data_IF_406447138071
#
_entry.id   IF_406447138071
#
_cell.length_a   1.000
_cell.length_b   1.000
_cell.length_c   1.000
_cell.angle_alpha   90.00
_cell.angle_beta   90.00
_cell.angle_gamma   90.00
#
_symmetry.space_group_name_H-M   'P 1'
#
loop_
_entity.id
_entity.type
_entity.pdbx_description
1 polymer ?
#
# COMPACT_ATOMS: atom_id res chain seq x y z
N UNK A 1 -4.06 -41.16 49.22
CA UNK A 1 -3.55 -40.37 48.36
C UNK A 1 -2.24 -40.22 48.08
N UNK A 2 -1.65 -40.91 47.15
CA UNK A 2 0.02 -40.91 47.81
C UNK A 2 0.66 -39.83 47.36
N UNK A 3 1.60 -40.03 48.54
CA UNK A 3 3.11 -38.54 47.87
C UNK A 3 3.40 -38.50 47.18
N UNK A 4 3.74 -39.45 46.18
CA UNK A 4 3.73 -39.35 44.19
C UNK A 4 3.19 -38.72 43.22
N UNK A 5 1.74 -39.07 43.64
CA UNK A 5 0.78 -38.12 42.59
C UNK A 5 0.79 -36.58 43.31
N UNK A 6 1.18 -35.91 44.30
CA UNK A 6 1.44 -34.93 44.89
C UNK A 6 2.14 -34.00 44.38
N UNK A 7 3.99 -34.94 43.72
CA UNK A 7 4.96 -34.48 43.44
C UNK A 7 4.67 -34.50 41.97
N UNK A 8 3.83 -35.75 41.63
CA UNK A 8 3.56 -35.25 40.11
C UNK A 8 2.80 -34.29 39.24
N UNK A 9 1.54 -33.64 40.03
CA UNK A 9 0.74 -32.72 40.27
C UNK A 9 1.91 -31.59 40.41
N UNK A 10 2.64 -31.24 41.45
CA UNK A 10 3.39 -30.06 41.50
C UNK A 10 4.58 -29.96 40.64
N UNK A 11 4.97 -31.04 39.88
CA UNK A 11 5.88 -31.00 38.98
C UNK A 11 5.17 -30.82 37.31
N UNK A 12 3.99 -31.09 37.25
CA UNK A 12 3.22 -30.85 36.06
C UNK A 12 2.69 -29.24 36.05
N UNK A 13 2.62 -29.00 37.49
CA UNK A 13 1.89 -27.30 37.37
C UNK A 13 3.26 -26.33 37.02
N UNK A 14 4.62 -26.69 37.55
CA UNK A 14 5.77 -26.39 37.46
C UNK A 14 6.14 -26.49 35.83
N UNK A 15 5.79 -27.20 35.19
CA UNK A 15 5.99 -27.58 33.55
C UNK A 15 5.46 -26.93 32.60
N UNK A 16 3.62 -26.90 33.29
CA UNK A 16 3.20 -25.64 32.56
C UNK A 16 2.84 -24.79 33.24
N UNK A 17 3.49 -23.70 33.90
CA UNK A 17 4.00 -22.26 34.31
C UNK A 17 4.97 -21.98 33.53
N UNK A 18 6.11 -22.55 33.19
CA UNK A 18 7.58 -22.82 32.34
C UNK A 18 6.85 -22.58 30.91
N UNK A 19 6.25 -23.75 30.19
CA UNK A 19 5.72 -23.44 29.25
C UNK A 19 5.03 -22.02 28.69
N UNK A 20 3.97 -21.86 29.60
CA UNK A 20 2.85 -20.18 29.55
C UNK A 20 4.23 -19.14 29.03
N UNK A 21 5.26 -19.06 30.24
CA UNK A 21 6.39 -18.14 30.24
C UNK A 21 7.30 -18.04 29.36
N UNK A 22 7.62 -19.28 28.32
CA UNK A 22 8.57 -19.85 26.87
C UNK A 22 7.55 -19.02 25.56
N UNK A 23 6.21 -19.44 25.76
CA UNK A 23 5.33 -19.07 24.74
C UNK A 23 5.36 -17.66 24.69
N UNK A 24 4.98 -16.59 26.21
CA UNK A 24 4.51 -15.31 26.36
C UNK A 24 6.24 -14.59 26.16
N UNK A 25 7.29 -15.21 26.25
CA UNK A 25 8.84 -14.82 25.50
C UNK A 25 8.60 -14.65 24.11
N UNK A 26 8.18 -16.12 23.45
CA UNK A 26 8.21 -16.40 21.98
C UNK A 26 7.30 -15.17 21.26
N UNK A 27 6.41 -15.37 21.64
CA UNK A 27 5.25 -13.46 21.20
C UNK A 27 5.82 -12.46 21.36
N UNK A 28 6.37 -11.99 22.62
CA UNK A 28 7.25 -10.61 22.62
C UNK A 28 8.56 -10.66 21.67
N UNK A 29 9.07 -11.80 21.74
CA UNK A 29 10.23 -11.29 20.34
C UNK A 29 9.55 -10.96 19.15
N UNK A 30 8.81 -12.08 18.52
CA UNK A 30 7.91 -11.56 17.24
C UNK A 30 7.69 -10.34 17.22
N UNK A 31 6.82 -9.71 18.09
CA UNK A 31 6.26 -8.16 18.40
C UNK A 31 7.49 -7.31 18.34
N UNK A 32 8.76 -7.61 19.00
CA UNK A 32 9.65 -6.52 18.72
C UNK A 32 10.68 -6.32 17.45
N UNK A 33 10.74 -7.60 16.79
CA UNK A 33 11.29 -8.20 15.49
C UNK A 33 10.08 -6.97 14.70
N UNK A 34 8.65 -6.93 14.47
CA UNK A 34 7.92 -6.14 13.83
C UNK A 34 8.04 -4.96 14.35
N UNK A 35 8.22 -4.66 15.17
CA UNK A 35 8.42 -3.10 15.53
C UNK A 35 9.99 -2.51 15.63
N UNK A 36 10.99 -3.26 15.41
CA UNK A 36 11.90 -2.98 14.65
C UNK A 36 12.18 -2.16 13.00
N UNK A 37 11.07 -3.12 12.63
CA UNK A 37 10.82 -2.75 10.95
C UNK A 37 10.80 -1.49 10.41
N UNK A 38 11.53 -0.77 9.86
CA UNK A 38 11.54 0.80 9.25
C UNK A 38 9.75 0.74 8.06
N UNK A 39 9.60 -0.74 7.64
CA UNK A 39 8.75 -0.59 6.48
C UNK A 39 7.19 -0.29 7.76
N UNK A 40 6.26 -0.15 7.30
CA UNK A 40 5.42 -0.28 7.88
C UNK A 40 4.35 -1.60 8.26
N UNK A 41 4.24 -2.41 9.00
CA UNK A 41 3.83 -3.60 9.37
C UNK A 41 2.29 -3.90 9.76
N UNK A 42 1.50 -4.45 9.46
CA UNK A 42 0.35 -5.16 9.70
C UNK A 42 -0.28 -5.90 9.61
N UNK A 43 -1.00 -6.53 10.94
CA UNK A 43 -1.88 -7.59 10.27
C UNK A 43 -3.49 -7.59 11.11
N UNK A 44 -4.06 -8.16 9.75
CA UNK A 44 -5.39 -7.45 10.05
C UNK A 44 -6.48 -8.90 9.58
N UNK A 45 -7.40 -8.09 9.05
CA UNK A 45 -8.35 -9.81 8.53
C UNK A 45 -9.68 -8.48 8.14
N UNK A 46 -9.98 -9.13 7.07
CA UNK A 46 -11.02 -8.27 5.97
C UNK A 46 -11.69 -6.99 6.93
N UNK A 47 -12.14 -6.94 8.33
CA UNK A 47 -13.07 -6.39 8.88
C UNK A 47 -12.23 -5.84 9.73
N UNK A 48 -11.02 -5.83 10.20
CA UNK A 48 -10.59 -5.29 11.35
C UNK A 48 -9.33 -5.75 11.65
N UNK A 49 -8.01 -4.06 11.65
CA UNK A 49 -7.10 -4.45 11.62
C UNK A 49 -6.53 -4.99 13.86
N UNK A 50 -5.97 -5.89 12.96
CA UNK A 50 -4.98 -6.59 14.62
C UNK A 50 -4.14 -5.86 15.52
N UNK A 51 -3.06 -5.55 14.45
CA UNK A 51 -1.92 -5.10 14.80
C UNK A 51 -1.04 -4.05 13.82
N UNK A 52 -0.70 -3.03 14.46
CA UNK A 52 0.14 -2.34 13.59
C UNK A 52 1.79 -2.34 14.23
N UNK A 53 2.86 -1.87 13.69
CA UNK A 53 4.02 -1.94 14.34
C UNK A 53 4.09 -0.66 14.73
N UNK A 54 5.06 -0.22 15.51
CA UNK A 54 5.74 1.16 15.64
C UNK A 54 5.67 2.08 14.80
N UNK A 55 6.60 1.38 13.13
CA UNK A 55 6.38 2.45 12.28
C UNK A 55 5.38 2.86 11.73
N UNK A 56 4.59 2.22 11.50
CA UNK A 56 3.29 1.89 11.09
C UNK A 56 2.32 3.10 11.97
N UNK A 57 1.94 2.89 13.73
CA UNK A 57 1.38 3.71 14.56
C UNK A 57 1.95 4.78 14.36
N UNK A 58 3.35 5.53 14.13
CA UNK A 58 3.71 6.53 14.15
C UNK A 58 3.80 7.50 12.79
N UNK A 59 3.13 6.68 11.54
CA UNK A 59 3.03 7.12 10.19
C UNK A 59 1.52 7.78 10.33
N UNK A 60 0.71 6.96 10.86
CA UNK A 60 -0.71 7.38 11.20
C UNK A 60 -0.92 8.22 12.18
N UNK A 61 -0.02 8.46 13.41
CA UNK A 61 -0.52 9.63 13.87
C UNK A 61 -1.20 8.61 15.27
N UNK A 62 -0.93 7.82 15.59
CA UNK A 62 -1.67 7.18 16.72
C UNK A 62 -0.73 6.63 17.48
N UNK A 63 -0.65 6.36 18.89
CA UNK A 63 0.22 5.83 20.25
C UNK A 63 0.04 4.61 19.94
N UNK A 64 -0.95 4.03 19.88
CA UNK A 64 -1.61 2.46 20.32
C UNK A 64 -2.21 1.73 19.22
N UNK A 65 -2.50 0.67 19.38
CA UNK A 65 -3.45 -0.10 18.19
C UNK A 65 -4.72 0.07 18.60
N UNK A 66 -4.97 0.48 19.92
CA UNK A 66 -6.03 0.61 20.54
C UNK A 66 -6.69 1.90 19.95
N UNK A 67 -6.15 3.08 20.16
CA UNK A 67 -6.65 4.39 19.79
C UNK A 67 -7.35 4.12 17.84
N UNK A 68 -5.93 3.47 17.40
CA UNK A 68 -6.54 3.18 15.97
C UNK A 68 -7.39 2.81 15.33
N UNK A 69 -7.88 1.30 16.14
CA UNK A 69 -9.11 0.69 16.57
C UNK A 69 -10.13 1.01 16.55
N UNK A 70 -10.43 2.03 17.75
CA UNK A 70 -11.55 3.05 17.63
C UNK A 70 -12.06 3.83 16.72
N UNK A 71 -10.68 4.64 16.18
CA UNK A 71 -11.03 5.69 15.21
C UNK A 71 -11.32 5.43 13.79
N UNK A 72 -10.38 4.45 13.43
CA UNK A 72 -10.14 3.68 12.40
C UNK A 72 -10.88 2.67 11.58
N UNK A 73 -10.97 1.35 12.77
CA UNK A 73 -11.10 -0.13 12.76
C UNK A 73 -10.81 -0.58 11.91
N UNK A 74 -10.32 -0.76 10.78
CA UNK A 74 -9.89 -1.04 9.49
C UNK A 74 -9.29 -0.08 8.55
N UNK A 75 -7.28 -0.77 8.24
CA UNK A 75 -6.63 0.31 7.36
C UNK A 75 -7.35 0.60 6.17
N UNK A 76 -7.88 -0.53 5.07
CA UNK A 76 -8.40 0.15 4.16
C UNK A 76 -9.49 1.42 4.13
N UNK A 77 -10.06 1.85 5.16
CA UNK A 77 -10.76 2.83 5.52
C UNK A 77 -9.55 4.12 5.73
N UNK A 78 -9.05 3.94 5.47
CA UNK A 78 -7.46 5.55 5.07
C UNK A 78 -7.16 5.56 3.31
N UNK A 79 -7.78 4.58 3.08
CA UNK A 79 -7.27 4.43 1.09
C UNK A 79 -7.90 5.42 0.23
N UNK A 80 -7.72 6.19 -0.42
CA UNK A 80 -8.04 6.96 -1.07
C UNK A 80 -8.38 6.33 -2.59
N UNK A 81 -9.63 7.15 -3.62
CA UNK A 81 -9.63 6.72 -4.99
C UNK A 81 -8.69 7.29 -5.93
N UNK A 82 -8.26 6.85 -6.63
CA UNK A 82 -7.41 6.79 -7.56
C UNK A 82 -7.39 5.55 -8.92
N UNK A 83 -7.17 6.35 -10.41
CA UNK A 83 -7.84 5.48 -11.33
C UNK A 83 -6.55 3.97 -11.40
N UNK A 84 -5.32 4.25 -10.48
CA UNK A 84 -4.16 3.48 -10.61
C UNK A 84 -4.42 2.35 -9.23
N UNK A 85 -5.05 2.52 -8.38
CA UNK A 85 -5.05 2.41 -7.03
C UNK A 85 -5.97 1.57 -6.49
N UNK A 86 -5.91 0.58 -5.49
CA UNK A 86 -6.78 -0.12 -4.72
C UNK A 86 -7.55 1.15 -3.97
N UNK A 87 -8.36 1.33 -3.64
CA UNK A 87 -9.69 2.12 -2.76
C UNK A 87 -10.52 1.43 -1.49
N UNK A 88 -10.96 2.24 -0.89
CA UNK A 88 -11.25 1.67 0.09
C UNK A 88 -12.95 0.74 -0.59
N UNK A 89 -13.39 1.18 -2.02
CA UNK A 89 -14.41 0.21 -2.47
C UNK A 89 -13.72 -1.10 -3.56
N UNK A 90 -12.92 -0.79 -4.09
CA UNK A 90 -12.68 -1.62 -5.11
C UNK A 90 -12.68 -2.95 -5.09
N UNK A 91 -12.46 -3.84 -3.91
CA UNK A 91 -12.78 -5.34 -3.85
C UNK A 91 -13.61 -5.87 -3.11
N UNK A 92 -14.62 -5.05 -2.26
CA UNK A 92 -15.29 -5.06 -1.36
C UNK A 92 -14.80 -5.83 -0.34
N UNK A 93 -15.92 -6.41 0.54
CA UNK A 93 -15.92 -7.08 1.39
C UNK A 93 -14.69 -8.11 1.95
N UNK A 94 -14.01 -8.62 0.70
CA UNK A 94 -13.02 -9.66 0.56
C UNK A 94 -11.52 -9.14 -0.11
N UNK A 95 -11.40 -7.95 0.04
CA UNK A 95 -10.33 -6.98 -0.55
C UNK A 95 -8.93 -7.58 -0.25
N UNK A 96 -8.70 -8.28 1.22
CA UNK A 96 -7.05 -9.30 1.43
C UNK A 96 -7.12 -10.12 0.37
N UNK A 97 -8.39 -10.72 0.56
CA UNK A 97 -8.46 -12.18 -0.29
C UNK A 97 -8.12 -11.83 -2.28
N UNK A 98 -8.52 -10.54 -2.45
CA UNK A 98 -8.53 -10.41 -3.47
C UNK A 98 -7.36 -10.20 -3.97
N UNK A 99 -6.50 -9.25 -3.31
CA UNK A 99 -5.07 -8.78 -3.54
C UNK A 99 -4.32 -10.35 -3.36
N UNK A 100 -4.85 -10.58 -2.21
CA UNK A 100 -3.67 -12.34 -2.30
C UNK A 100 -3.54 -12.65 -3.69
N UNK A 101 -4.64 -13.05 -4.22
CA UNK A 101 -5.34 -13.99 -5.03
C UNK A 101 -4.77 -13.19 -6.11
N UNK A 102 -4.12 -12.12 -6.22
CA UNK A 102 -3.56 -11.31 -7.41
C UNK A 102 -2.38 -12.18 -7.97
N UNK A 103 -1.90 -12.03 -8.95
CA UNK A 103 -0.90 -12.67 -9.60
C UNK A 103 0.66 -12.22 -9.09
N UNK A 104 0.75 -10.88 -8.58
CA UNK A 104 1.55 -10.39 -7.84
C UNK A 104 1.38 -10.62 -5.74
N UNK A 105 0.13 -11.16 -5.71
CA UNK A 105 -0.09 -10.95 -4.08
C UNK A 105 0.05 -9.31 -3.72
N UNK A 106 0.00 -8.42 -4.56
CA UNK A 106 0.10 -6.78 -4.12
C UNK A 106 -0.42 -6.05 -4.93
N UNK A 107 -0.70 -4.54 -3.78
CA UNK A 107 -1.94 -3.75 -4.60
C UNK A 107 -1.02 -2.25 -4.28
N UNK A 108 -1.47 -1.10 -5.52
CA UNK A 108 -1.13 0.07 -5.30
C UNK A 108 -2.19 0.69 -4.45
N UNK A 109 -1.71 1.27 -3.27
CA UNK A 109 -2.71 2.20 -2.74
C UNK A 109 -2.02 3.62 -2.66
N UNK A 110 -2.58 4.53 -2.36
CA UNK A 110 -2.95 5.58 -2.22
C UNK A 110 -3.13 5.95 -0.34
N UNK A 111 -2.90 7.14 0.40
CA UNK A 111 -3.05 7.42 1.69
C UNK A 111 -2.92 8.84 1.96
N UNK A 112 -3.99 9.42 3.10
CA UNK A 112 -3.63 10.73 3.36
C UNK A 112 -3.58 10.07 4.84
N UNK A 113 -2.08 10.61 5.38
CA UNK A 113 -2.44 10.45 7.34
C UNK A 113 -2.82 11.36 7.75
N UNK A 114 -3.82 10.67 8.56
CA UNK A 114 -4.35 12.09 9.71
C UNK A 114 -3.28 13.56 9.91
N UNK A 115 -1.93 12.91 10.36
CA UNK A 115 -1.19 13.87 10.37
C UNK A 115 -0.83 14.32 10.01
N UNK A 116 -0.98 14.81 8.28
CA UNK A 116 -0.63 15.15 7.37
C UNK A 116 -1.28 14.92 6.18
N UNK A 117 -2.83 15.84 6.18
CA UNK A 117 -3.66 15.93 4.94
C UNK A 117 -3.38 16.39 4.10
N UNK A 118 -2.08 17.44 3.46
CA UNK A 118 -1.58 17.97 2.80
C UNK A 118 -0.96 17.19 1.99
N UNK A 119 -0.22 15.76 1.93
CA UNK A 119 0.42 15.32 1.68
C UNK A 119 0.04 14.14 0.89
N UNK A 120 0.13 13.74 -0.60
CA UNK A 120 -0.36 12.66 -0.68
C UNK A 120 1.13 11.24 -0.60
N UNK A 121 0.32 10.21 -0.03
CA UNK A 121 1.17 9.18 0.19
C UNK A 121 1.50 7.77 -0.67
N UNK A 122 2.10 7.84 -1.42
CA UNK A 122 1.88 6.37 -1.77
C UNK A 122 2.33 5.14 -1.34
N UNK A 123 1.99 3.51 -1.87
CA UNK A 123 2.87 2.70 -1.12
C UNK A 123 2.45 1.36 -2.20
N UNK A 124 3.21 0.28 -2.44
CA UNK A 124 3.02 -0.92 -2.65
C UNK A 124 2.35 -1.52 -1.17
N UNK A 125 1.44 -2.44 -1.21
CA UNK A 125 0.91 -3.81 0.03
C UNK A 125 0.86 -4.84 -0.56
N UNK A 126 1.84 -5.39 0.07
CA UNK A 126 2.21 -6.75 -0.02
C UNK A 126 1.52 -7.63 0.84
N UNK A 127 0.56 -8.40 0.52
CA UNK A 127 -0.45 -9.52 1.19
C UNK A 127 0.00 -10.77 1.55
N UNK A 128 0.34 -11.34 2.80
CA UNK A 128 0.56 -12.67 2.56
C UNK A 128 -0.19 -13.29 3.73
N UNK A 129 -0.99 -14.35 3.39
CA UNK A 129 -1.70 -15.14 4.11
C UNK A 129 -1.34 -15.65 5.18
N UNK A 130 -1.45 -15.65 6.84
CA UNK A 130 -1.21 -16.36 8.19
C UNK A 130 -2.52 -17.04 8.29
N UNK A 131 -2.08 -17.85 9.23
CA UNK A 131 -2.80 -19.48 9.84
C UNK A 131 -4.40 -18.31 10.01
N UNK A 132 -5.32 -18.69 9.53
CA UNK A 132 -6.81 -18.65 9.85
C UNK A 132 -7.19 -17.06 8.44
N UNK A 133 -7.94 -16.80 8.52
CA UNK A 133 -8.33 -15.41 8.24
C UNK A 133 -7.99 -14.05 8.56
N UNK A 134 -6.58 -14.47 9.30
CA UNK A 134 -5.57 -13.36 9.10
C UNK A 134 -4.95 -12.64 8.11
N UNK A 135 -4.43 -11.89 7.61
CA UNK A 135 -3.24 -11.66 6.69
C UNK A 135 -1.97 -10.88 7.16
N UNK A 136 -0.69 -11.02 6.76
CA UNK A 136 0.20 -9.87 7.00
C UNK A 136 0.24 -8.27 5.50
N UNK A 137 0.44 -7.56 6.30
CA UNK A 137 0.36 -6.29 5.54
C UNK A 137 1.82 -5.84 5.40
N UNK A 138 2.56 -5.72 4.21
CA UNK A 138 4.06 -4.78 4.39
C UNK A 138 3.29 -3.67 3.63
N UNK A 139 4.14 -2.49 4.17
CA UNK A 139 3.63 -1.51 3.18
C UNK A 139 5.13 -0.79 2.92
N UNK A 140 5.25 -1.05 1.38
CA UNK A 140 6.03 -0.34 1.26
C UNK A 140 5.89 1.27 0.38
N UNK A 141 6.90 2.06 1.15
CA UNK A 141 6.46 3.59 0.49
C UNK A 141 6.81 4.02 -1.11
N UNK A 142 6.31 4.56 -1.87
CA UNK A 142 7.10 4.37 -3.18
C UNK A 142 6.74 5.96 -3.69
N UNK A 143 6.09 6.73 -2.47
CA UNK A 143 5.52 8.59 -2.97
C UNK A 143 6.75 9.02 -3.64
N UNK A 144 7.89 8.82 -3.26
CA UNK A 144 9.07 9.17 -4.09
C UNK A 144 9.86 8.97 -5.65
N UNK A 145 9.13 7.74 -6.19
CA UNK A 145 9.18 6.78 -6.75
C UNK A 145 7.99 6.98 -8.12
N UNK A 146 6.80 7.61 -7.55
CA UNK A 146 6.01 7.85 -7.92
C UNK A 146 6.32 9.60 -8.27
N UNK A 147 6.12 10.31 -7.97
CA UNK A 147 6.80 11.96 -8.16
C UNK A 147 8.11 11.85 -9.47
N UNK A 148 8.83 10.74 -9.01
CA UNK A 148 9.99 10.99 -9.84
C UNK A 148 9.59 9.91 -11.64
N UNK A 149 8.34 8.98 -11.28
CA UNK A 149 7.83 8.55 -12.43
C UNK A 149 7.12 9.72 -13.06
N UNK A 150 6.19 10.69 -12.70
CA UNK A 150 5.44 11.70 -12.93
C UNK A 150 6.38 13.09 -13.73
N UNK A 151 7.57 13.36 -12.92
CA UNK A 151 8.86 13.83 -13.63
C UNK A 151 9.09 13.66 -15.15
N UNK A 152 10.02 12.62 -14.83
CA UNK A 152 9.90 11.43 -16.03
C UNK A 152 8.80 11.81 -17.44
N UNK A 153 7.46 10.99 -17.14
CA UNK A 153 6.75 11.37 -17.96
C UNK A 153 6.58 12.90 -18.29
N UNK A 154 6.59 13.67 -17.59
CA UNK A 154 6.77 15.59 -17.89
C UNK A 154 7.99 15.93 -18.79
N UNK A 155 9.25 15.24 -18.57
CA UNK A 155 10.39 15.45 -19.68
C UNK A 155 9.99 14.61 -20.47
N UNK A 156 9.44 13.63 -21.03
CA UNK A 156 9.11 12.69 -22.34
C UNK A 156 8.07 13.48 -22.71
N UNK A 157 7.17 13.59 -22.54
CA UNK A 157 5.46 14.34 -23.08
C UNK A 157 6.16 15.99 -23.48
N UNK A 158 7.13 16.97 -22.96
CA UNK A 158 7.34 18.19 -23.39
C UNK A 158 9.13 18.30 -24.17
N UNK A 159 9.26 18.61 -24.82
CA UNK A 159 10.60 19.41 -25.42
C UNK A 159 11.22 20.14 -24.56
N UNK A 160 12.34 19.97 -24.54
CA UNK A 160 13.09 20.71 -22.83
C UNK A 160 13.30 22.09 -23.23
N UNK A 161 13.38 22.76 -24.69
CA UNK A 161 13.81 23.86 -25.38
C UNK A 161 12.99 24.55 -25.59
N UNK A 162 11.58 24.01 -25.55
CA UNK A 162 10.68 24.67 -26.34
C UNK A 162 9.34 24.54 -25.29
N UNK A 163 9.62 23.61 -24.09
CA UNK A 163 8.17 23.59 -23.28
C UNK A 163 6.83 22.75 -24.22
N UNK A 164 7.10 22.82 -25.68
CA UNK A 164 5.89 22.35 -26.37
C UNK A 164 5.92 21.01 -26.53
N UNK A 165 5.03 20.20 -26.26
CA UNK A 165 4.75 18.63 -26.50
C UNK A 165 5.53 18.28 -27.49
N UNK A 166 6.04 16.83 -27.17
CA UNK A 166 7.46 16.67 -27.60
C UNK A 166 6.61 15.66 -28.51
N UNK A 167 7.38 15.20 -29.76
CA UNK A 167 7.35 14.26 -31.18
C UNK A 167 6.70 12.63 -30.44
N UNK A 168 7.12 12.27 -29.24
CA UNK A 168 6.54 11.03 -28.98
C UNK A 168 4.97 11.48 -28.21
N UNK A 169 5.00 12.59 -27.64
CA UNK A 169 3.46 12.84 -27.13
C UNK A 169 2.18 13.11 -28.34
N UNK A 170 3.17 13.74 -29.41
CA UNK A 170 2.32 13.85 -30.60
C UNK A 170 1.72 12.61 -31.16
N UNK A 171 2.87 11.84 -31.57
CA UNK A 171 2.20 10.31 -31.46
C UNK A 171 1.20 9.41 -31.19
N UNK A 172 1.16 9.69 -29.87
CA UNK A 172 0.48 9.12 -28.47
C UNK A 172 -1.13 9.37 -28.99
N UNK A 173 -1.04 10.92 -28.92
CA UNK A 173 -2.60 11.97 -29.01
C UNK A 173 -2.91 11.55 -30.59
N UNK A 174 -2.04 11.71 -31.57
CA UNK A 174 -2.68 11.93 -32.71
C UNK A 174 -4.07 10.82 -33.48
N UNK A 175 -3.68 9.56 -33.01
CA UNK A 175 -4.52 7.88 -33.04
C UNK A 175 -5.52 8.50 -32.67
N UNK A 176 -5.40 8.86 -31.35
CA UNK A 176 -6.36 9.16 -30.37
C UNK A 176 -7.45 9.76 -30.78
N UNK A 177 -7.28 11.24 -31.27
CA UNK A 177 -7.66 11.98 -31.73
C UNK A 177 -8.69 12.11 -33.24
N UNK A 178 -8.04 11.58 -34.31
CA UNK A 178 -8.08 11.04 -35.68
C UNK A 178 -9.16 10.03 -35.37
N UNK A 179 -8.76 8.86 -34.45
CA UNK A 179 -10.01 7.55 -34.56
C UNK A 179 -11.19 8.03 -34.04
N UNK A 180 -11.29 9.09 -32.98
CA UNK A 180 -12.61 9.68 -33.01
C UNK A 180 -12.90 10.70 -33.23
N UNK A 181 -12.55 11.32 -34.31
CA UNK A 181 -12.95 12.12 -35.52
C UNK A 181 -13.57 11.19 -36.29
N UNK A 182 -13.36 10.21 -36.72
CA UNK A 182 -13.17 9.18 -37.55
C UNK A 182 -15.01 8.61 -36.60
N UNK A 183 -15.07 8.33 -35.65
CA UNK A 183 -16.29 7.50 -35.09
C UNK A 183 -17.06 8.70 -34.45
N UNK A 184 -17.00 10.14 -34.50
CA UNK A 184 -18.34 10.27 -34.00
C UNK A 184 -18.07 11.76 -35.30
N UNK A 185 -17.87 11.29 -36.55
CA UNK A 185 -17.90 12.13 -37.90
C UNK A 185 -17.68 13.99 -37.55
N UNK A 186 -16.76 14.08 -36.56
CA UNK A 186 -16.24 15.32 -36.16
C UNK A 186 -15.08 15.90 -37.32
N UNK A 187 -15.31 16.82 -37.64
CA UNK A 187 -13.78 17.39 -38.24
C UNK A 187 -12.75 17.71 -37.99
N UNK A 188 -12.02 17.27 -38.48
CA UNK A 188 -10.29 17.16 -37.69
C UNK A 188 -9.18 18.01 -39.03
N UNK A 189 -8.43 18.63 -38.20
CA UNK A 189 -7.67 19.67 -38.66
C UNK A 189 -6.19 19.37 -38.21
N UNK A 190 -5.23 19.65 -38.75
CA UNK A 190 -3.90 19.66 -38.63
C UNK A 190 -2.90 20.47 -38.67
N UNK A 191 -2.18 21.40 -38.62
CA UNK A 191 -0.95 22.60 -38.77
C UNK A 191 0.24 22.08 -38.98
N UNK A 192 0.74 21.96 -39.44
CA UNK A 192 2.33 21.43 -39.38
C UNK A 192 3.06 22.79 -40.00
N UNK A 193 3.91 23.89 -39.01
CA UNK A 193 4.90 24.54 -39.46
C UNK A 193 6.19 23.96 -39.43
N UNK A 194 6.89 24.23 -40.12
CA UNK A 194 8.63 24.18 -39.93
C UNK A 194 9.10 25.19 -40.10
N UNK A 195 9.87 25.59 -39.24
CA UNK A 195 10.54 26.89 -38.73
C UNK A 195 11.62 26.68 -39.41
N UNK A 196 11.97 26.98 -40.69
CA UNK A 196 13.38 27.20 -41.57
C UNK A 196 14.25 28.29 -40.84
N UNK A 197 14.89 28.54 -40.07
CA UNK A 197 15.96 29.27 -40.29
C UNK A 197 17.57 28.83 -39.94
N UNK A 198 17.70 28.24 -40.77
CA UNK A 198 19.01 27.81 -41.23
C UNK A 198 19.80 29.01 -40.63
N UNK A 199 20.54 29.08 -39.49
CA UNK A 199 21.63 29.70 -38.94
C UNK A 199 22.77 29.90 -40.11
N UNK A 200 22.69 31.30 -40.81
CA UNK A 200 24.37 31.76 -41.64
C UNK A 200 25.47 31.48 -40.99
#
# INVERSE_FOLDING_TARGET
MDEYNIIIIAFSIILFLVSIYLFRRSLGAVEDFLNLQTNISIIATNDSTIFINRSGLKFFGFDTIKDFQKEVKSINRLFLEEDSCVSRYSHGKSWLEKIYNSKQSMAKIKIKTPADRRMDYFFYIQVSRLKGDRYLLIFTNITKLESDKDIIRKLADYDQLTNIYSRVKFNEMFPLHINRALSYNEKFSIILFDIDHSYH
#
